data_IF_139522389062
#
_entry.id   IF_139522389062
#
_cell.length_a   1.000
_cell.length_b   1.000
_cell.length_c   1.000
_cell.angle_alpha   90.00
_cell.angle_beta   90.00
_cell.angle_gamma   90.00
#
_symmetry.space_group_name_H-M   'P 1'
#
loop_
_entity.id
_entity.type
_entity.pdbx_description
1 polymer ?
#
# COMPACT_ATOMS: atom_id res chain seq x y z
N UNK A 1 -61.41 27.32 36.51
CA UNK A 1 -60.28 28.24 35.61
C UNK A 1 -58.77 27.97 36.08
N UNK A 2 -58.54 27.92 36.95
CA UNK A 2 -57.24 27.93 37.61
C UNK A 2 -56.62 26.76 36.99
N UNK A 3 -56.70 25.27 36.98
CA UNK A 3 -56.13 24.12 36.48
C UNK A 3 -55.58 24.58 34.99
N UNK A 4 -56.61 25.16 33.48
CA UNK A 4 -55.90 25.64 32.77
C UNK A 4 -54.73 26.49 32.54
N UNK A 5 -54.78 27.28 33.31
CA UNK A 5 -53.59 28.22 33.19
C UNK A 5 -52.18 27.60 33.48
N UNK A 6 -52.28 26.93 34.59
CA UNK A 6 -51.41 25.64 35.14
C UNK A 6 -50.75 24.69 33.90
N UNK A 7 -51.56 24.57 32.90
CA UNK A 7 -51.26 23.31 32.29
C UNK A 7 -50.82 24.16 30.51
N UNK A 8 -51.13 25.38 30.29
CA UNK A 8 -51.18 26.58 29.07
C UNK A 8 -49.15 26.75 30.02
N UNK A 9 -49.11 26.94 31.36
CA UNK A 9 -47.65 27.67 31.32
C UNK A 9 -47.01 26.49 31.43
N UNK A 10 -47.13 25.76 31.60
CA UNK A 10 -46.25 24.06 31.43
C UNK A 10 -46.01 23.92 30.28
N UNK A 11 -46.71 23.91 29.26
CA UNK A 11 -46.60 23.47 27.68
C UNK A 11 -45.76 24.68 27.19
N UNK A 12 -45.74 25.98 27.21
CA UNK A 12 -44.92 26.89 27.21
C UNK A 12 -43.65 27.23 27.44
N UNK A 13 -43.43 27.10 28.96
CA UNK A 13 -41.93 26.56 29.43
C UNK A 13 -41.38 25.57 28.97
N UNK A 14 -42.13 24.28 28.55
CA UNK A 14 -41.17 23.12 28.00
C UNK A 14 -40.80 23.37 26.45
N UNK A 15 -42.17 24.17 25.74
CA UNK A 15 -41.41 25.05 24.20
C UNK A 15 -40.58 25.55 24.13
N UNK A 16 -40.19 26.51 25.07
CA UNK A 16 -39.17 27.36 25.31
C UNK A 16 -38.06 26.46 25.98
N UNK A 17 -37.98 25.76 26.78
CA UNK A 17 -36.55 24.76 26.91
C UNK A 17 -36.60 24.01 25.87
N UNK A 18 -36.94 23.39 25.05
CA UNK A 18 -36.98 22.70 23.88
C UNK A 18 -36.28 23.59 22.67
N UNK A 19 -36.57 24.56 22.57
CA UNK A 19 -36.08 25.88 21.26
C UNK A 19 -34.86 26.15 22.17
N UNK A 20 -34.52 26.28 23.51
CA UNK A 20 -33.19 26.99 23.91
C UNK A 20 -32.23 25.46 23.22
N UNK A 21 -32.75 24.41 24.02
CA UNK A 21 -31.95 22.95 23.84
C UNK A 21 -31.39 23.12 22.34
N UNK A 22 -32.50 23.02 20.99
CA UNK A 22 -32.05 22.93 19.87
C UNK A 22 -31.22 24.65 19.64
N UNK A 23 -31.02 25.59 19.93
CA UNK A 23 -30.23 26.58 19.60
C UNK A 23 -28.55 26.51 20.42
N UNK A 24 -28.69 25.57 21.09
CA UNK A 24 -27.58 25.58 21.99
C UNK A 24 -26.69 24.26 21.30
N UNK A 25 -27.67 23.12 20.56
CA UNK A 25 -27.29 22.57 19.93
C UNK A 25 -26.51 22.55 18.25
N UNK A 26 -27.40 23.64 17.88
CA UNK A 26 -27.17 24.37 16.64
C UNK A 26 -25.48 25.18 16.94
N UNK A 27 -25.43 25.81 17.78
CA UNK A 27 -24.30 26.83 17.87
C UNK A 27 -23.10 25.80 18.34
N UNK A 28 -23.49 24.51 19.11
CA UNK A 28 -22.06 23.69 19.41
C UNK A 28 -21.71 22.46 18.05
N UNK A 29 -22.89 22.83 17.11
CA UNK A 29 -22.66 22.21 15.80
C UNK A 29 -21.71 23.24 14.84
N UNK A 30 -22.27 24.06 15.00
CA UNK A 30 -21.30 25.07 14.15
C UNK A 30 -19.75 25.47 14.23
N UNK A 31 -19.92 25.69 16.31
CA UNK A 31 -18.48 25.90 16.49
C UNK A 31 -17.91 24.32 16.06
N UNK A 32 -18.15 23.21 15.76
CA UNK A 32 -18.03 21.97 15.80
C UNK A 32 -16.90 21.31 14.13
N UNK A 33 -17.92 22.52 13.45
CA UNK A 33 -18.00 22.70 11.71
C UNK A 33 -16.92 23.45 11.73
N UNK A 34 -16.75 24.51 12.63
CA UNK A 34 -15.90 25.20 12.17
C UNK A 34 -14.30 25.12 12.64
N UNK A 35 -14.58 24.53 13.87
CA UNK A 35 -12.92 23.68 14.22
C UNK A 35 -12.30 22.65 13.37
N UNK A 36 -13.80 21.50 12.74
CA UNK A 36 -13.26 20.83 11.68
C UNK A 36 -12.72 21.37 10.14
N UNK A 37 -13.24 22.97 10.08
CA UNK A 37 -12.69 22.97 8.60
C UNK A 37 -11.28 24.01 8.72
N UNK A 38 -11.14 24.33 10.30
CA UNK A 38 -10.08 25.61 10.14
C UNK A 38 -8.94 24.05 10.78
N UNK A 39 -9.23 22.95 11.36
CA UNK A 39 -8.04 21.58 11.38
C UNK A 39 -7.72 21.12 9.91
N UNK A 40 -8.93 20.99 8.75
CA UNK A 40 -8.50 20.31 7.57
C UNK A 40 -7.98 21.33 6.82
N UNK A 41 -7.99 22.63 6.80
CA UNK A 41 -7.18 23.82 6.06
C UNK A 41 -5.48 23.49 6.87
N UNK A 42 -5.01 23.38 8.10
CA UNK A 42 -3.48 23.16 8.54
C UNK A 42 -3.35 22.35 8.11
N UNK A 43 -4.06 20.84 8.15
CA UNK A 43 -3.79 19.95 7.93
C UNK A 43 -3.24 19.68 6.25
N UNK A 44 -3.92 20.46 5.19
CA UNK A 44 -4.02 20.58 4.22
C UNK A 44 -2.52 21.69 3.63
N UNK A 45 -2.39 22.42 4.00
CA UNK A 45 -1.01 23.68 4.22
C UNK A 45 -0.11 22.81 4.58
N UNK A 46 0.02 21.77 5.72
CA UNK A 46 1.08 20.78 6.04
C UNK A 46 1.28 19.31 4.41
N UNK A 47 0.31 19.24 4.53
CA UNK A 47 0.94 18.54 2.93
C UNK A 47 1.27 18.78 1.89
N UNK A 48 0.71 20.02 1.50
CA UNK A 48 1.71 20.60 0.77
C UNK A 48 3.02 21.18 0.76
N UNK A 49 3.39 21.09 2.45
CA UNK A 49 4.54 21.61 2.09
C UNK A 49 5.74 20.24 2.56
N UNK A 50 4.91 18.68 2.67
CA UNK A 50 5.57 17.84 2.40
C UNK A 50 5.68 17.54 1.24
N UNK A 51 4.60 17.69 0.47
CA UNK A 51 4.66 17.29 -1.30
C UNK A 51 5.68 18.08 -1.90
N UNK A 52 5.89 19.50 -1.67
CA UNK A 52 7.09 19.79 -2.00
C UNK A 52 8.49 19.92 -1.90
N UNK A 53 8.49 19.33 -0.59
CA UNK A 53 9.43 18.50 -0.24
C UNK A 53 10.01 17.45 -0.78
N UNK A 54 9.10 16.27 -1.47
CA UNK A 54 9.35 15.13 -2.02
C UNK A 54 9.31 15.60 -3.16
N UNK A 55 8.79 17.01 -3.88
CA UNK A 55 9.40 17.04 -5.28
C UNK A 55 10.80 17.27 -5.45
N UNK A 56 10.98 18.26 -4.42
CA UNK A 56 12.72 18.76 -4.17
C UNK A 56 13.58 17.76 -4.05
N UNK A 57 13.22 16.73 -3.77
CA UNK A 57 13.89 15.34 -3.11
C UNK A 57 14.03 15.11 -4.94
N UNK A 58 12.88 14.06 -5.50
CA UNK A 58 12.91 13.80 -6.79
C UNK A 58 13.69 14.42 -7.61
N UNK A 59 13.47 15.93 -7.73
CA UNK A 59 14.20 17.12 -8.63
C UNK A 59 15.79 16.99 -8.16
N UNK A 60 16.38 17.08 -6.91
CA UNK A 60 17.51 16.89 -6.60
C UNK A 60 18.44 14.97 -7.87
N UNK A 61 17.22 14.15 -7.50
CA UNK A 61 17.94 12.66 -8.57
C UNK A 61 17.69 13.05 -9.23
N UNK A 62 17.03 13.87 -10.13
CA UNK A 62 17.23 14.49 -11.58
C UNK A 62 18.74 14.86 -12.01
N UNK A 63 19.54 15.29 -11.67
CA UNK A 63 20.20 15.87 -11.39
C UNK A 63 20.36 17.54 -12.53
N UNK A 64 18.92 18.78 -11.63
CA UNK A 64 18.99 19.44 -12.24
C UNK A 64 19.72 20.81 -11.74
N UNK A 65 20.42 21.52 -12.58
CA UNK A 65 21.43 22.12 -12.28
C UNK A 65 21.00 23.42 -11.44
N UNK A 66 20.12 23.71 -11.82
CA UNK A 66 18.95 25.22 -11.15
C UNK A 66 19.18 24.64 -9.56
N UNK A 67 19.07 23.65 -9.26
CA UNK A 67 18.77 22.98 -8.10
C UNK A 67 20.18 22.74 -6.91
N UNK A 68 21.45 23.11 -7.69
CA UNK A 68 22.39 23.52 -6.89
C UNK A 68 23.02 24.77 -5.73
N UNK A 69 22.13 24.95 -5.79
CA UNK A 69 21.84 26.60 -4.29
C UNK A 69 20.71 26.29 -3.41
N UNK A 70 20.55 27.24 -2.98
CA UNK A 70 19.32 27.23 -1.93
C UNK A 70 17.82 27.54 -2.63
N UNK A 71 16.93 26.38 -2.21
CA UNK A 71 16.03 26.47 -2.75
C UNK A 71 15.02 26.96 -1.67
N UNK A 72 14.20 27.79 -2.07
CA UNK A 72 13.27 28.94 -1.42
C UNK A 72 11.75 28.46 -1.52
N UNK A 73 10.96 28.36 -0.23
CA UNK A 73 9.69 28.09 -0.71
C UNK A 73 9.13 28.36 0.48
N UNK A 74 7.48 28.81 0.64
CA UNK A 74 6.92 28.74 1.57
C UNK A 74 5.85 27.52 2.51
N UNK A 75 6.18 27.48 3.25
CA UNK A 75 4.89 26.47 3.93
C UNK A 75 3.89 27.19 5.06
N UNK A 76 3.19 26.30 5.24
CA UNK A 76 2.50 27.19 6.78
C UNK A 76 2.80 27.44 7.82
N UNK A 77 4.65 26.91 7.99
CA UNK A 77 5.21 27.33 9.36
C UNK A 77 5.95 28.64 8.59
N UNK A 78 6.32 29.20 7.46
CA UNK A 78 6.82 29.92 7.03
C UNK A 78 7.43 29.94 6.36
N UNK A 79 8.53 30.80 5.82
CA UNK A 79 9.46 30.64 4.56
C UNK A 79 10.62 29.89 5.04
N UNK A 80 10.78 28.69 4.00
CA UNK A 80 11.73 27.58 4.14
C UNK A 80 13.37 27.69 3.40
N UNK A 81 13.85 27.58 3.20
CA UNK A 81 15.27 27.64 3.02
C UNK A 81 15.86 26.46 3.10
N UNK A 82 16.43 25.71 2.18
CA UNK A 82 16.89 24.11 1.77
C UNK A 82 18.02 24.29 1.20
N UNK A 83 19.26 24.31 2.16
CA UNK A 83 20.53 24.00 0.71
C UNK A 83 20.95 22.63 1.14
N UNK A 84 20.81 21.79 -0.13
CA UNK A 84 21.56 20.42 -0.52
C UNK A 84 22.78 20.46 -0.09
N UNK A 85 23.05 19.62 1.45
CA UNK A 85 24.43 18.64 1.36
C UNK A 85 25.38 19.15 0.32
N UNK A 86 26.68 19.41 0.78
CA UNK A 86 27.88 19.65 -0.88
C UNK A 86 28.21 18.04 -1.28
N UNK A 87 28.22 16.76 -0.18
CA UNK A 87 28.25 15.52 -0.85
C UNK A 87 27.25 15.19 -1.50
N UNK A 88 25.94 15.39 -1.73
CA UNK A 88 25.51 15.34 -1.91
C UNK A 88 25.31 15.40 -3.89
N UNK A 89 25.36 16.49 -4.20
CA UNK A 89 25.70 16.36 -5.74
C UNK A 89 26.89 15.80 -6.22
N UNK A 90 27.90 15.15 -5.60
CA UNK A 90 28.71 14.27 -5.58
C UNK A 90 28.07 12.56 -5.96
N UNK A 91 27.15 12.60 -4.94
CA UNK A 91 26.42 11.03 -5.12
C UNK A 91 25.29 10.79 -6.44
N UNK A 92 24.91 11.98 -6.31
CA UNK A 92 24.00 12.18 -6.94
C UNK A 92 24.52 11.91 -8.50
N UNK A 93 25.34 12.24 -8.70
CA UNK A 93 26.03 12.52 -10.40
C UNK A 93 26.66 10.86 -10.53
N UNK A 94 27.27 10.12 -9.45
CA UNK A 94 27.74 9.10 -9.15
C UNK A 94 26.42 7.93 -9.45
N UNK A 95 25.46 8.09 -8.92
CA UNK A 95 24.11 7.77 -9.23
C UNK A 95 23.37 7.52 -10.42
N UNK A 96 23.39 8.33 -11.24
CA UNK A 96 23.04 9.02 -12.42
C UNK A 96 23.83 8.42 -13.72
N UNK A 97 25.29 8.10 -13.21
CA UNK A 97 26.08 7.09 -14.18
C UNK A 97 26.05 5.89 -13.82
N UNK A 98 25.87 5.00 -12.49
CA UNK A 98 25.41 3.57 -12.41
C UNK A 98 24.41 3.22 -13.03
N UNK A 99 24.41 2.32 -14.12
CA UNK A 99 23.58 1.15 -13.98
C UNK A 99 22.81 0.83 -12.91
N UNK A 100 21.37 0.30 -12.77
CA UNK A 100 20.94 -0.34 -11.87
C UNK A 100 20.88 -2.23 -12.08
N UNK A 101 21.75 -3.06 -11.19
CA UNK A 101 21.20 -4.14 -11.59
C UNK A 101 19.85 -4.70 -12.20
N UNK A 102 19.45 -5.45 -13.12
CA UNK A 102 18.40 -5.15 -14.14
C UNK A 102 18.38 -5.68 -15.33
N UNK A 103 16.75 -6.37 -16.08
CA UNK A 103 17.06 -6.03 -17.40
C UNK A 103 16.50 -4.94 -18.18
N UNK A 104 16.04 -3.73 -17.32
CA UNK A 104 15.99 -2.37 -17.82
C UNK A 104 17.10 -1.99 -17.74
N UNK A 105 17.30 -1.00 -18.39
CA UNK A 105 18.76 -0.23 -18.67
C UNK A 105 18.22 1.12 -17.49
N UNK A 106 17.75 0.95 -16.77
CA UNK A 106 17.53 2.36 -15.43
C UNK A 106 18.74 2.71 -14.57
N UNK A 107 18.71 3.68 -14.42
CA UNK A 107 20.28 4.11 -13.20
C UNK A 107 19.69 4.07 -11.89
N UNK A 108 20.61 4.36 -11.17
CA UNK A 108 20.44 3.88 -9.56
C UNK A 108 19.81 5.11 -9.12
N UNK A 109 20.37 6.20 -9.76
CA UNK A 109 18.87 7.65 -9.34
C UNK A 109 17.59 7.59 -9.71
N UNK A 110 17.40 6.82 -11.12
CA UNK A 110 15.75 6.39 -11.33
C UNK A 110 14.87 5.44 -10.62
N UNK A 111 15.66 4.56 -10.22
CA UNK A 111 15.26 3.56 -9.54
C UNK A 111 14.35 4.37 -7.81
N UNK A 112 15.85 5.33 -7.52
CA UNK A 112 15.01 6.06 -6.49
C UNK A 112 14.03 7.74 -6.48
N UNK A 113 14.02 7.95 -8.27
CA UNK A 113 12.98 8.65 -7.99
C UNK A 113 11.16 7.48 -8.17
N UNK A 114 11.01 6.25 -8.76
CA UNK A 114 10.25 6.11 -8.87
C UNK A 114 9.23 6.02 -7.62
N UNK A 115 9.42 5.89 -6.23
CA UNK A 115 8.69 5.97 -4.90
C UNK A 115 8.12 7.21 -5.22
N UNK A 116 9.44 7.72 -4.96
CA UNK A 116 8.92 9.53 -5.23
C UNK A 116 8.05 10.34 -5.85
N UNK A 117 7.74 9.57 -7.33
CA UNK A 117 7.21 9.81 -8.35
C UNK A 117 5.56 9.46 -7.73
N UNK A 118 5.19 8.00 -7.23
CA UNK A 118 4.49 7.79 -6.56
C UNK A 118 4.09 8.64 -5.47
N UNK A 119 4.65 8.86 -4.29
CA UNK A 119 4.10 10.09 -3.75
C UNK A 119 4.03 11.54 -3.63
N UNK A 120 4.67 11.81 -4.87
CA UNK A 120 3.90 12.98 -5.62
C UNK A 120 2.45 13.14 -6.51
N UNK A 121 2.14 11.85 -6.73
CA UNK A 121 1.11 11.31 -7.61
C UNK A 121 -0.21 11.26 -6.74
N UNK A 122 0.72 10.71 -5.33
CA UNK A 122 -0.54 10.83 -4.71
C UNK A 122 -1.19 12.13 -3.66
N UNK A 123 0.00 12.93 -3.85
CA UNK A 123 -0.57 14.28 -3.06
C UNK A 123 -1.05 15.08 -4.12
N UNK A 124 -1.23 14.66 -5.56
CA UNK A 124 -2.00 15.43 -6.43
C UNK A 124 -3.28 15.27 -6.33
N UNK A 125 -3.41 14.19 -6.05
CA UNK A 125 -4.86 13.07 -6.18
C UNK A 125 -5.66 13.66 -4.57
N UNK A 126 -4.39 13.83 -3.68
CA UNK A 126 -4.85 14.31 -2.44
C UNK A 126 -5.50 15.91 -2.68
N UNK A 127 -4.56 16.58 -3.57
CA UNK A 127 -4.95 18.18 -3.85
C UNK A 127 -6.11 17.91 -4.37
N UNK A 128 -6.98 17.07 -5.26
CA UNK A 128 -7.55 16.84 -5.98
C UNK A 128 -9.10 17.11 -5.38
N UNK A 129 -9.38 16.14 -3.92
CA UNK A 129 -10.54 16.34 -3.04
C UNK A 129 -10.37 17.61 -2.42
N UNK A 130 -9.48 18.52 -2.09
CA UNK A 130 -9.91 19.56 -1.46
C UNK A 130 -11.03 20.87 -2.34
N UNK A 131 -11.80 21.36 -1.54
CA UNK A 131 -12.60 22.52 -1.73
C UNK A 131 -12.20 22.99 -2.86
N UNK A 132 -13.09 23.64 -3.45
CA UNK A 132 -12.81 24.41 -4.80
C UNK A 132 -12.36 25.55 -4.63
N UNK A 133 -13.07 25.99 -3.19
CA UNK A 133 -12.00 27.60 -2.95
C UNK A 133 -10.98 27.28 -2.42
N UNK A 134 -10.29 26.27 -2.25
CA UNK A 134 -9.22 25.89 -1.74
C UNK A 134 -7.91 25.60 -2.77
N UNK A 135 -8.52 25.95 -4.27
CA UNK A 135 -7.92 25.43 -5.76
C UNK A 135 -8.46 23.70 -5.78
N UNK A 136 -9.34 22.93 -5.17
CA UNK A 136 -9.35 21.45 -5.63
C UNK A 136 -10.58 21.61 -6.54
N UNK A 137 -11.11 20.84 -6.81
CA UNK A 137 -11.91 19.19 -7.68
C UNK A 137 -12.95 19.38 -6.99
N UNK A 138 -12.94 19.44 -5.31
CA UNK A 138 -14.26 18.77 -4.05
C UNK A 138 -15.04 17.24 -4.61
N UNK A 139 -13.41 16.64 -5.40
CA UNK A 139 -13.66 15.28 -5.44
C UNK A 139 -14.15 14.72 -4.09
N UNK A 140 -15.20 13.68 -3.87
CA UNK A 140 -15.71 13.14 -2.93
C UNK A 140 -14.07 12.32 -2.41
N UNK A 141 -14.29 11.52 -1.34
CA UNK A 141 -12.74 10.75 -1.12
C UNK A 141 -12.98 9.42 -1.64
N UNK A 142 -13.91 8.93 -1.85
CA UNK A 142 -14.45 7.68 -2.45
C UNK A 142 -13.56 7.59 -3.82
N UNK A 143 -13.57 8.69 -4.21
CA UNK A 143 -12.80 8.85 -6.00
C UNK A 143 -11.43 8.22 -6.23
N UNK A 144 -10.53 8.58 -4.53
CA UNK A 144 -9.46 8.09 -4.75
C UNK A 144 -9.33 6.41 -4.10
N UNK A 145 -10.17 5.76 -3.79
CA UNK A 145 -10.09 4.00 -3.77
C UNK A 145 -9.21 3.41 -4.88
N UNK A 146 -9.80 3.80 -6.48
CA UNK A 146 -8.97 2.77 -7.05
C UNK A 146 -7.31 3.69 -7.25
N UNK A 147 -7.61 4.94 -6.87
CA UNK A 147 -6.24 5.42 -7.40
C UNK A 147 -5.04 5.40 -6.09
N UNK A 148 -5.80 5.17 -4.77
CA UNK A 148 -4.93 4.42 -3.85
C UNK A 148 -4.14 3.64 -4.07
N UNK A 149 -5.04 2.33 -4.72
CA UNK A 149 -4.71 0.96 -4.91
C UNK A 149 -3.57 0.80 -5.56
N UNK A 150 -3.79 1.51 -6.92
CA UNK A 150 -2.82 1.98 -8.15
C UNK A 150 -1.79 2.09 -7.55
N UNK A 151 -1.69 3.32 -6.57
CA UNK A 151 -0.45 4.41 -6.22
C UNK A 151 0.41 3.05 -5.18
N UNK A 152 -0.59 2.48 -4.47
CA UNK A 152 0.13 1.51 -3.59
C UNK A 152 0.87 0.83 -4.23
N UNK A 153 0.42 -0.38 -5.46
CA UNK A 153 0.74 -1.33 -6.25
C UNK A 153 2.12 -0.42 -7.20
N UNK A 154 2.05 0.66 -7.19
CA UNK A 154 3.19 1.06 -7.88
C UNK A 154 3.96 1.74 -7.40
N UNK A 155 4.10 2.24 -5.59
CA UNK A 155 4.72 1.94 -4.57
C UNK A 155 5.83 0.81 -4.70
N UNK A 156 4.80 -0.16 -4.18
CA UNK A 156 5.48 -1.27 -4.10
C UNK A 156 6.37 -1.88 -5.03
N UNK A 157 6.10 -2.25 -6.41
CA UNK A 157 6.94 -2.41 -6.98
C UNK A 157 8.07 -1.63 -7.08
N UNK A 158 8.51 -0.25 -6.86
CA UNK A 158 9.48 0.65 -6.74
C UNK A 158 10.37 0.44 -5.90
N UNK A 159 9.65 0.06 -4.64
CA UNK A 159 10.41 -0.49 -3.51
C UNK A 159 11.39 -2.26 -3.59
N UNK A 160 10.10 -2.60 -4.30
CA UNK A 160 10.86 -4.14 -4.48
C UNK A 160 12.13 -4.16 -5.55
N UNK A 161 12.07 -3.20 -6.53
CA UNK A 161 13.41 -2.83 -7.18
C UNK A 161 14.77 -2.41 -6.81
N UNK A 162 14.19 -1.64 -5.74
CA UNK A 162 14.75 -0.96 -4.46
C UNK A 162 15.94 -2.00 -3.74
N UNK A 163 14.96 -2.88 -3.47
CA UNK A 163 15.94 -3.91 -2.33
C UNK A 163 16.14 -5.16 -3.52
N UNK A 164 15.80 -5.35 -4.84
CA UNK A 164 16.56 -6.21 -5.85
C UNK A 164 17.46 -5.79 -6.13
N UNK A 165 17.79 -4.29 -6.29
CA UNK A 165 19.06 -3.91 -6.95
C UNK A 165 20.16 -3.89 -5.64
N UNK A 166 19.57 -3.65 -4.01
CA UNK A 166 20.63 -3.70 -3.26
C UNK A 166 21.26 -2.14 -3.14
N UNK A 167 20.17 -1.31 -2.81
CA UNK A 167 21.04 -0.13 -3.09
C UNK A 167 21.18 0.68 -1.14
N UNK A 168 20.90 -0.26 -0.50
CA UNK A 168 21.10 -0.08 0.81
C UNK A 168 21.90 0.93 1.48
N UNK A 169 23.02 0.78 0.73
CA UNK A 169 24.05 1.60 0.23
C UNK A 169 24.18 3.08 -0.29
N UNK A 170 22.91 3.72 -0.51
CA UNK A 170 23.29 4.70 -1.83
C UNK A 170 23.03 5.82 -0.36
N UNK A 171 22.94 7.40 -1.40
CA UNK A 171 23.07 8.32 -0.39
C UNK A 171 24.60 8.49 0.89
N UNK A 172 25.86 8.39 -0.04
CA UNK A 172 26.67 7.43 1.37
C UNK A 172 26.13 6.81 2.19
N UNK A 173 25.42 5.94 2.57
CA UNK A 173 25.17 4.89 3.87
C UNK A 173 23.86 5.41 3.91
N UNK A 174 22.85 6.59 3.71
CA UNK A 174 21.92 6.34 3.60
C UNK A 174 20.87 5.74 3.51
N UNK A 175 20.54 5.24 2.66
CA UNK A 175 19.93 4.30 1.44
C UNK A 175 18.68 3.81 2.30
N UNK A 176 19.54 3.04 3.29
CA UNK A 176 18.15 2.17 4.44
C UNK A 176 17.86 3.11 4.76
N UNK A 177 17.85 4.04 5.61
CA UNK A 177 16.90 5.01 6.25
C UNK A 177 15.95 5.42 5.50
N UNK A 178 16.76 6.34 4.25
CA UNK A 178 15.56 6.59 3.15
C UNK A 178 14.31 5.67 2.97
N UNK A 179 14.63 4.51 2.85
CA UNK A 179 14.20 3.39 2.25
C UNK A 179 12.77 2.66 3.54
N UNK A 180 13.48 2.88 4.79
CA UNK A 180 12.33 2.88 6.01
C UNK A 180 11.58 3.31 6.19
N UNK A 181 11.98 4.94 5.82
CA UNK A 181 10.88 5.74 5.49
C UNK A 181 9.49 5.82 4.77
N UNK A 182 10.43 5.14 3.22
CA UNK A 182 9.14 5.09 2.28
C UNK A 182 8.59 3.96 2.32
N UNK A 183 8.86 3.08 2.97
CA UNK A 183 8.35 1.30 3.30
C UNK A 183 6.97 2.07 4.67
N UNK A 184 7.32 3.20 5.61
CA UNK A 184 6.67 3.53 6.49
C UNK A 184 5.30 4.38 5.31
N UNK A 185 5.31 5.25 4.70
CA UNK A 185 4.98 6.01 3.84
C UNK A 185 3.65 4.80 3.17
N UNK A 186 4.56 3.61 2.22
CA UNK A 186 3.30 2.81 1.79
C UNK A 186 2.39 1.77 2.80
N UNK A 187 2.98 1.73 3.94
CA UNK A 187 2.04 1.31 5.41
C UNK A 187 0.70 2.23 5.12
N UNK A 188 1.51 2.99 5.86
CA UNK A 188 0.60 4.25 6.03
C UNK A 188 -0.77 4.85 4.27
N UNK A 189 -0.06 4.19 3.50
CA UNK A 189 -0.93 4.52 2.25
C UNK A 189 -2.34 3.40 2.06
N UNK A 190 -1.67 2.41 2.67
CA UNK A 190 -2.40 0.98 2.65
C UNK A 190 -3.43 0.86 3.51
N UNK A 191 -3.11 1.48 5.00
CA UNK A 191 -4.18 2.09 5.62
C UNK A 191 -5.31 3.46 5.61
N UNK A 192 -4.80 3.66 4.97
CA UNK A 192 -5.32 4.83 4.54
C UNK A 192 -6.64 4.25 3.60
N UNK A 193 -6.15 3.58 2.59
CA UNK A 193 -7.31 3.07 1.72
C UNK A 193 -8.04 2.12 2.67
N UNK A 194 -7.85 1.28 3.11
CA UNK A 194 -8.86 0.53 4.24
C UNK A 194 -9.89 1.30 4.94
N UNK A 195 -9.63 2.58 4.96
CA UNK A 195 -10.10 3.73 6.06
C UNK A 195 -10.87 4.73 5.12
N UNK A 196 -11.00 4.74 3.99
CA UNK A 196 -11.88 6.09 3.28
C UNK A 196 -13.03 5.84 3.00
N UNK A 197 -13.89 4.58 3.61
CA UNK A 197 -15.09 4.91 3.68
C UNK A 197 -16.01 4.48 5.17
N UNK A 198 -14.71 5.31 5.92
CA UNK A 198 -15.46 5.13 7.32
C UNK A 198 -14.73 6.17 8.30
N UNK A 199 -13.82 7.00 7.53
CA UNK A 199 -13.46 8.30 8.25
C UNK A 199 -14.06 9.53 7.76
N UNK A 200 -13.81 10.75 8.79
CA UNK A 200 -14.55 11.98 8.55
C UNK A 200 -13.65 12.42 7.87
N UNK A 201 -13.87 13.75 6.75
CA UNK A 201 -12.34 14.60 6.23
C UNK A 201 -11.14 15.30 6.52
N UNK A 202 -11.53 15.38 8.15
CA UNK A 202 -10.61 15.20 8.62
C UNK A 202 -9.43 14.05 8.65
N UNK A 203 -10.22 13.00 9.53
CA UNK A 203 -9.44 11.55 9.77
C UNK A 203 -8.79 11.19 8.13
N UNK A 204 -9.60 11.56 7.06
CA UNK A 204 -8.44 11.51 5.55
C UNK A 204 -7.66 12.46 5.85
N UNK A 205 -7.50 13.51 6.01
CA UNK A 205 -5.88 14.63 5.41
C UNK A 205 -5.30 13.97 6.73
N UNK A 206 -5.68 13.51 7.50
CA UNK A 206 -4.51 13.59 9.07
C UNK A 206 -3.68 11.98 8.38
N UNK A 207 -4.49 11.04 8.14
CA UNK A 207 -3.84 9.72 7.38
C UNK A 207 -2.90 10.33 6.28
N UNK A 208 -3.83 10.94 5.67
CA UNK A 208 -2.71 11.58 3.97
C UNK A 208 -1.80 12.34 4.66
N UNK A 209 -1.80 13.05 5.13
CA UNK A 209 -0.58 13.58 5.67
C UNK A 209 0.43 12.69 6.61
N UNK A 210 0.02 11.42 7.26
CA UNK A 210 0.95 10.78 7.91
C UNK A 210 1.77 9.97 6.67
N UNK A 211 0.92 9.49 5.33
CA UNK A 211 2.09 9.20 4.20
C UNK A 211 2.95 10.21 3.82
N UNK A 212 2.41 11.23 3.65
CA UNK A 212 3.27 12.30 2.91
C UNK A 212 4.81 12.80 4.13
N UNK A 213 4.16 12.93 5.32
CA UNK A 213 5.42 13.13 6.14
C UNK A 213 6.60 12.24 6.40
N UNK A 214 5.95 10.80 6.46
CA UNK A 214 7.06 9.74 5.88
C UNK A 214 7.66 10.01 4.65
N UNK A 215 7.23 10.76 3.31
CA UNK A 215 8.26 11.21 2.68
C UNK A 215 9.50 11.84 2.75
N UNK A 216 8.67 13.23 3.49
CA UNK A 216 9.20 14.07 3.96
C UNK A 216 10.18 13.56 4.95
N UNK A 217 9.72 12.42 5.48
CA UNK A 217 11.02 12.16 7.09
C UNK A 217 12.02 11.37 5.75
N UNK A 218 12.08 10.98 4.75
CA UNK A 218 12.88 10.10 4.06
C UNK A 218 13.99 10.93 3.49
N UNK A 219 13.28 12.26 2.72
CA UNK A 219 14.18 13.11 2.38
C UNK A 219 15.30 13.63 3.58
N UNK A 220 14.60 14.15 4.68
CA UNK A 220 15.46 14.87 6.12
C UNK A 220 16.34 13.91 6.16
N UNK A 221 16.51 12.44 6.26
CA UNK A 221 17.70 11.97 6.62
C UNK A 221 18.76 11.17 5.45
N UNK A 222 18.15 12.52 4.38
CA UNK A 222 19.74 13.22 3.68
C UNK A 222 20.22 14.20 4.34
N UNK A 223 19.83 14.56 4.85
CA UNK A 223 20.70 15.98 5.56
C UNK A 223 21.06 15.02 7.52
N UNK A 224 20.67 14.06 7.76
CA UNK A 224 21.06 13.71 8.97
C UNK A 224 22.78 13.16 8.88
N UNK A 225 23.62 12.96 9.84
CA UNK A 225 24.63 11.91 9.91
C UNK A 225 24.71 10.22 9.47
N UNK A 226 25.72 10.58 8.80
CA UNK A 226 25.76 8.99 8.14
C UNK A 226 25.77 7.81 9.33
N UNK A 227 24.91 6.72 9.39
CA UNK A 227 25.14 5.70 10.01
C UNK A 227 26.55 5.01 9.99
N UNK A 228 27.15 4.96 11.41
CA UNK A 228 28.49 4.86 11.52
C UNK A 228 29.02 3.02 10.82
N UNK A 229 27.75 2.25 10.63
CA UNK A 229 28.03 0.90 10.69
C UNK A 229 27.67 0.66 8.81
N UNK A 230 28.47 0.43 8.61
CA UNK A 230 28.20 -0.20 7.18
C UNK A 230 27.45 -1.25 7.05
N UNK A 231 25.92 -1.09 6.78
CA UNK A 231 24.86 -1.86 6.85
C UNK A 231 25.58 -3.37 5.70
N UNK A 232 25.15 -4.36 5.98
CA UNK A 232 25.51 -5.51 5.13
C UNK A 232 24.64 -5.73 3.90
N UNK A 233 24.94 -4.56 2.89
CA UNK A 233 24.18 -4.82 1.56
C UNK A 233 22.43 -4.88 1.63
N UNK A 234 21.77 -5.23 2.26
CA UNK A 234 20.36 -5.49 2.57
C UNK A 234 19.55 -4.10 3.57
N UNK A 235 18.47 -3.80 3.03
CA UNK A 235 17.34 -3.05 3.69
C UNK A 235 17.14 -3.53 4.82
N UNK A 236 16.73 -3.08 6.21
CA UNK A 236 16.05 -3.49 7.25
C UNK A 236 14.65 -3.42 7.51
N UNK A 237 13.94 -2.72 6.40
CA UNK A 237 12.89 -2.63 6.73
C UNK A 237 12.12 -3.74 5.89
N UNK A 238 11.18 -4.08 6.14
CA UNK A 238 10.61 -5.16 5.17
C UNK A 238 8.76 -4.58 5.32
N UNK A 239 8.31 -4.26 4.27
CA UNK A 239 6.94 -4.60 4.27
C UNK A 239 6.56 -4.30 2.45
N UNK A 240 4.99 -5.52 2.91
CA UNK A 240 4.39 -5.82 1.33
C UNK A 240 3.60 -5.68 1.50
N UNK A 241 2.93 -4.90 0.28
CA UNK A 241 1.28 -4.43 0.92
C UNK A 241 0.51 -5.77 0.98
N UNK A 242 -0.47 -5.62 1.42
CA UNK A 242 -1.52 -6.21 1.95
C UNK A 242 -2.44 -7.00 0.90
N UNK A 243 -2.58 -8.09 0.45
CA UNK A 243 -2.87 -8.81 -0.99
C UNK A 243 -4.59 -8.40 -1.16
N UNK A 244 -5.09 -8.01 -1.75
CA UNK A 244 -6.07 -7.75 -2.13
C UNK A 244 -6.76 -7.77 -3.93
N UNK A 245 -7.88 -7.71 -3.88
CA UNK A 245 -8.33 -8.15 -5.23
C UNK A 245 -8.86 -7.18 -5.94
N UNK A 246 -7.69 -7.08 -7.07
CA UNK A 246 -7.56 -6.14 -7.92
C UNK A 246 -8.58 -6.40 -9.47
N UNK A 247 -8.53 -5.44 -9.97
CA UNK A 247 -10.05 -5.11 -10.83
C UNK A 247 -9.28 -6.04 -12.28
N UNK A 248 -10.23 -7.34 -12.59
CA UNK A 248 -9.94 -8.67 -13.18
C UNK A 248 -9.48 -9.95 -12.63
N UNK A 249 -9.27 -9.99 -11.14
CA UNK A 249 -8.40 -10.72 -10.34
C UNK A 249 -10.03 -11.24 -9.70
N UNK A 250 -9.53 -12.64 -9.37
CA UNK A 250 -10.42 -13.75 -8.98
C UNK A 250 -10.02 -14.03 -7.82
N UNK A 251 -11.43 -13.86 -6.36
CA UNK A 251 -10.40 -14.57 -5.01
C UNK A 251 -11.42 -15.88 -5.13
N UNK A 252 -10.68 -16.53 -4.94
CA UNK A 252 -11.02 -18.16 -5.25
C UNK A 252 -10.43 -18.59 -3.83
N UNK A 253 -11.57 -19.24 -3.03
CA UNK A 253 -11.62 -20.00 -1.54
C UNK A 253 -11.05 -21.66 -2.16
N UNK A 254 -9.70 -22.45 -1.47
CA UNK A 254 -9.71 -23.83 -1.66
C UNK A 254 -9.84 -24.38 -0.24
N UNK A 255 -10.50 -25.70 -0.06
CA UNK A 255 -10.40 -25.89 1.20
C UNK A 255 -9.30 -26.75 0.81
N UNK A 256 -8.18 -27.00 1.83
CA UNK A 256 -7.03 -27.72 2.24
C UNK A 256 -7.02 -28.47 3.86
N UNK A 257 -6.47 -29.55 3.31
CA UNK A 257 -6.25 -30.10 4.95
C UNK A 257 -5.42 -29.24 5.47
N UNK A 258 -5.29 -29.19 7.19
CA UNK A 258 -4.80 -28.23 8.12
C UNK A 258 -3.41 -28.45 8.40
N UNK A 259 -2.59 -29.16 7.75
CA UNK A 259 -1.68 -29.34 7.38
C UNK A 259 -0.49 -28.06 6.52
N UNK A 260 -1.42 -28.22 5.73
CA UNK A 260 -1.22 -27.30 4.60
C UNK A 260 -1.26 -25.78 5.10
N UNK A 261 -1.74 -25.64 5.73
CA UNK A 261 -2.41 -24.10 6.10
C UNK A 261 -1.12 -23.73 7.21
N UNK A 262 -0.81 -24.50 8.08
CA UNK A 262 0.38 -24.35 8.31
C UNK A 262 1.67 -23.70 8.05
N UNK A 263 2.28 -22.54 8.37
CA UNK A 263 3.70 -21.75 8.15
C UNK A 263 2.91 -21.04 6.80
N UNK A 264 1.58 -21.23 6.20
CA UNK A 264 0.95 -20.50 4.67
C UNK A 264 0.28 -19.18 5.65
N UNK A 265 1.08 -17.88 5.17
CA UNK A 265 0.91 -16.60 5.63
C UNK A 265 0.10 -16.08 4.50
N UNK A 266 -0.99 -14.65 4.70
CA UNK A 266 -1.29 -13.42 3.39
C UNK A 266 0.14 -12.96 3.09
N UNK A 267 0.04 -12.72 1.87
CA UNK A 267 0.84 -12.15 0.87
C UNK A 267 1.86 -13.31 0.08
N UNK A 268 1.99 -14.87 0.96
CA UNK A 268 2.74 -15.74 0.26
C UNK A 268 1.96 -15.90 -1.60
N UNK A 269 3.35 -16.14 -1.98
CA UNK A 269 2.93 -16.98 -3.20
C UNK A 269 3.13 -18.65 -3.56
N UNK A 270 2.22 -19.35 -3.73
CA UNK A 270 1.83 -20.55 -4.17
C UNK A 270 1.85 -21.03 -5.43
N UNK A 271 2.19 -22.33 -5.45
CA UNK A 271 1.68 -23.27 -7.05
C UNK A 271 0.44 -24.07 -6.24
N UNK A 272 0.00 -24.39 -7.48
CA UNK A 272 -1.51 -24.66 -7.08
C UNK A 272 -0.92 -26.28 -7.95
N UNK A 273 -0.89 -27.22 -7.08
CA UNK A 273 -0.38 -28.67 -7.79
C UNK A 273 -1.82 -29.72 -7.46
N UNK A 274 -2.04 -30.46 -8.83
CA UNK A 274 -3.47 -31.08 -8.49
C UNK A 274 -3.13 -32.45 -8.97
N UNK A 275 -3.89 -33.16 -7.97
CA UNK A 275 -3.56 -35.06 -8.81
C UNK A 275 -4.82 -35.50 -8.86
N UNK A 276 -5.06 -35.80 -9.90
CA UNK A 276 -5.88 -36.45 -10.76
C UNK A 276 -5.51 -37.66 -11.77
N UNK A 277 -6.59 -38.76 -11.41
CA UNK A 277 -6.58 -39.86 -12.42
C UNK A 277 -7.11 -39.94 -13.85
N UNK A 278 -6.05 -39.75 -14.65
CA UNK A 278 -5.88 -40.02 -16.22
C UNK A 278 -6.33 -41.11 -17.16
N UNK A 279 -7.04 -40.97 -17.44
CA UNK A 279 -7.36 -42.10 -18.48
C UNK A 279 -6.32 -42.22 -19.90
N UNK A 280 -5.44 -43.46 -19.71
CA UNK A 280 -4.64 -44.02 -20.50
C UNK A 280 -5.90 -44.52 -21.67
N UNK A 281 -4.99 -44.53 -22.92
CA UNK A 281 -5.36 -44.94 -24.41
C UNK A 281 -5.24 -46.34 -24.21
N UNK A 282 -6.19 -47.20 -24.20
CA UNK A 282 -5.61 -48.45 -23.88
C UNK A 282 -7.11 -48.86 -22.02
N UNK A 283 -7.15 -47.70 -21.58
CA UNK A 283 -8.80 -48.01 -20.43
C UNK A 283 -8.02 -48.22 -19.13
N UNK A 284 -6.53 -48.05 -18.77
CA UNK A 284 -6.08 -47.97 -17.71
C UNK A 284 -6.00 -47.11 -17.01
N UNK A 285 -6.26 -46.42 -16.06
CA UNK A 285 -6.30 -45.38 -14.93
C UNK A 285 -4.86 -45.26 -14.26
N UNK A 286 -4.01 -43.99 -14.96
CA UNK A 286 -2.68 -43.05 -14.14
C UNK A 286 -3.11 -42.08 -13.44
N UNK A 287 -2.67 -42.38 -12.01
CA UNK A 287 -2.63 -40.79 -11.23
C UNK A 287 -1.30 -40.08 -11.34
N UNK A 288 -2.06 -39.10 -11.71
CA UNK A 288 -0.75 -37.84 -12.13
C UNK A 288 -0.86 -36.90 -11.31
N UNK A 289 0.20 -35.79 -11.21
CA UNK A 289 0.41 -34.73 -10.60
C UNK A 289 0.86 -34.06 -11.16
N UNK A 290 0.02 -32.56 -12.16
CA UNK A 290 -0.06 -31.39 -12.45
C UNK A 290 0.21 -30.19 -11.53
N UNK A 291 1.14 -29.45 -11.65
CA UNK A 291 1.18 -27.52 -11.27
C UNK A 291 -0.01 -27.32 -12.44
N UNK A 292 -0.98 -26.91 -11.78
CA UNK A 292 -2.21 -26.12 -13.04
C UNK A 292 -1.92 -24.64 -13.21
N UNK A 293 -1.55 -24.15 -11.51
CA UNK A 293 -1.07 -22.45 -11.26
C UNK A 293 0.13 -22.27 -10.68
N UNK A 294 0.86 -21.57 -11.23
CA UNK A 294 1.92 -20.87 -10.70
C UNK A 294 1.98 -19.37 -9.96
N UNK A 295 2.35 -19.11 -8.71
CA UNK A 295 2.84 -18.32 -8.27
C UNK A 295 1.52 -17.32 -7.67
N UNK A 296 0.19 -17.78 -7.59
CA UNK A 296 -0.90 -17.53 -7.13
C UNK A 296 -0.58 -16.78 -5.58
N UNK A 297 -1.00 -15.35 -4.97
CA UNK A 297 -1.01 -15.01 -4.12
C UNK A 297 -2.11 -14.67 -2.96
N UNK A 298 -1.66 -15.69 -1.95
CA UNK A 298 -2.46 -15.93 -0.89
C UNK A 298 -3.29 -14.42 -0.50
N UNK A 299 -4.37 -14.26 -0.70
CA UNK A 299 -5.40 -13.23 -0.10
C UNK A 299 -5.84 -13.34 1.49
N UNK A 300 -5.87 -14.69 2.05
CA UNK A 300 -6.50 -14.59 3.22
C UNK A 300 -6.24 -16.36 3.44
N UNK A 301 -5.77 -16.60 4.98
CA UNK A 301 -5.71 -18.36 5.42
C UNK A 301 -6.87 -18.32 6.10
N UNK A 302 -8.14 -19.03 6.34
CA UNK A 302 -8.49 -19.02 7.28
C UNK A 302 -8.40 -20.98 8.05
N UNK A 303 -8.02 -20.43 9.23
CA UNK A 303 -7.97 -21.81 9.98
C UNK A 303 -8.87 -22.76 10.59
N UNK A 304 -9.05 -24.24 10.29
CA UNK A 304 -10.65 -24.42 10.90
C UNK A 304 -10.39 -24.09 11.99
N UNK A 305 -12.31 -24.27 12.52
CA UNK A 305 -12.30 -24.22 13.99
C UNK A 305 -12.37 -25.37 14.48
N UNK A 306 -11.99 -25.35 16.39
CA UNK A 306 -11.39 -26.31 16.58
C UNK A 306 -12.18 -28.19 15.97
N UNK A 307 -11.82 -28.76 15.68
CA UNK A 307 -12.44 -30.07 15.57
C UNK A 307 -12.66 -30.28 14.04
N UNK A 308 -12.04 -29.16 12.98
CA UNK A 308 -12.61 -29.48 11.59
C UNK A 308 -11.16 -29.98 10.80
N UNK A 309 -11.28 -30.71 10.06
CA UNK A 309 -9.80 -31.13 9.47
C UNK A 309 -9.98 -30.71 8.17
N UNK A 310 -10.35 -29.37 7.74
CA UNK A 310 -10.20 -28.69 6.62
C UNK A 310 -10.25 -27.38 7.08
N UNK A 311 -9.23 -26.71 6.61
CA UNK A 311 -9.45 -24.80 6.92
C UNK A 311 -9.63 -24.53 4.66
N UNK A 312 -9.28 -22.88 4.73
CA UNK A 312 -10.09 -22.86 3.41
C UNK A 312 -8.26 -21.72 3.32
N UNK A 313 -7.55 -21.54 2.21
CA UNK A 313 -6.85 -20.18 1.43
C UNK A 313 -7.75 -20.40 0.67
N UNK A 314 -7.97 -18.54 0.25
CA UNK A 314 -8.43 -17.77 -0.52
C UNK A 314 -6.78 -17.16 -1.14
N UNK A 315 -7.21 -18.06 -3.00
CA UNK A 315 -6.08 -17.31 -3.77
C UNK A 315 -6.27 -16.03 -4.98
N UNK A 316 -5.62 -15.47 -5.06
CA UNK A 316 -5.78 -14.56 -5.98
C UNK A 316 -5.54 -15.00 -7.47
N UNK A 317 -6.40 -14.92 -8.05
CA UNK A 317 -6.10 -15.99 -9.32
C UNK A 317 -6.49 -14.61 -10.60
N UNK A 318 -6.08 -14.94 -11.85
CA UNK A 318 -6.43 -14.70 -13.48
C UNK A 318 -7.95 -15.01 -13.39
N UNK A 319 -9.23 -14.60 -14.08
CA UNK A 319 -10.14 -15.41 -15.08
C UNK A 319 -9.77 -17.42 -15.47
N UNK A 320 -8.98 -17.69 -15.82
CA UNK A 320 -8.76 -18.76 -16.45
C UNK A 320 -8.45 -19.46 -15.18
N UNK A 321 -7.04 -19.42 -14.27
CA UNK A 321 -6.62 -19.94 -13.11
C UNK A 321 -7.69 -20.02 -12.50
N UNK A 322 -8.34 -19.72 -12.12
CA UNK A 322 -9.80 -19.16 -11.37
C UNK A 322 -11.02 -20.29 -11.79
N UNK A 323 -11.20 -20.73 -13.11
CA UNK A 323 -11.82 -21.71 -13.62
C UNK A 323 -11.43 -23.30 -13.42
N UNK A 324 -9.35 -23.30 -14.04
CA UNK A 324 -9.44 -24.22 -13.47
C UNK A 324 -9.00 -24.81 -11.88
N UNK A 325 -9.15 -23.62 -11.19
CA UNK A 325 -8.94 -24.40 -9.84
C UNK A 325 -10.27 -24.87 -8.99
N UNK A 326 -11.16 -23.94 -9.38
CA UNK A 326 -12.57 -24.30 -9.07
C UNK A 326 -12.52 -25.60 -9.82
N UNK A 327 -12.42 -26.20 -10.93
CA UNK A 327 -13.10 -27.60 -11.88
C UNK A 327 -12.04 -28.32 -11.19
N UNK A 328 -10.77 -28.04 -10.73
CA UNK A 328 -10.16 -29.07 -9.63
C UNK A 328 -10.56 -29.23 -8.23
N UNK A 329 -10.96 -27.98 -7.43
CA UNK A 329 -12.10 -28.52 -6.11
C UNK A 329 -12.72 -29.19 -6.50
N UNK A 330 -13.88 -29.68 -7.69
CA UNK A 330 -14.61 -30.75 -8.08
C UNK A 330 -13.71 -31.91 -8.03
N UNK A 331 -13.23 -31.81 -9.26
CA UNK A 331 -12.87 -33.14 -9.97
C UNK A 331 -11.45 -33.49 -9.26
N UNK A 332 -10.56 -32.79 -8.82
CA UNK A 332 -9.22 -33.61 -8.20
C UNK A 332 -9.47 -34.40 -7.27
N UNK A 333 -8.29 -35.57 -7.16
CA UNK A 333 -8.44 -36.64 -6.19
C UNK A 333 -7.60 -35.84 -4.72
N UNK A 334 -6.65 -35.12 -5.29
CA UNK A 334 -6.04 -33.82 -4.12
C UNK A 334 -5.50 -32.55 -4.33
N UNK A 335 -5.54 -31.80 -3.84
CA UNK A 335 -5.23 -30.35 -4.23
C UNK A 335 -3.85 -30.09 -2.72
N UNK A 336 -2.84 -29.50 -3.47
CA UNK A 336 -1.52 -29.18 -2.92
C UNK A 336 -1.35 -27.86 -2.70
N UNK A 337 -0.62 -27.11 -1.96
CA UNK A 337 0.07 -25.48 -1.99
C UNK A 337 1.86 -25.85 -1.95
N UNK A 338 2.21 -25.42 -2.97
CA UNK A 338 4.01 -25.29 -2.49
C UNK A 338 3.90 -23.57 -2.21
N UNK A 339 4.23 -23.29 -1.41
CA UNK A 339 5.12 -22.77 -1.35
C UNK A 339 6.43 -21.84 -1.79
N UNK A 340 6.39 -20.87 -2.67
CA UNK A 340 7.58 -19.98 -2.77
C UNK A 340 7.97 -19.59 -2.08
N UNK A 341 9.86 -19.50 -2.19
CA UNK A 341 10.68 -19.08 -1.70
C UNK A 341 10.29 -17.21 -1.87
N UNK A 342 10.66 -16.38 -1.01
CA UNK A 342 10.44 -14.33 -1.12
C UNK A 342 11.57 -14.35 -2.29
N UNK A 343 10.25 -13.48 -2.85
CA UNK A 343 11.27 -13.00 -4.29
C UNK A 343 11.23 -13.82 -5.46
N UNK A 344 10.61 -15.10 -5.34
CA UNK A 344 10.70 -16.44 -6.54
C UNK A 344 9.15 -15.66 -7.02
N UNK A 345 9.31 -15.32 -7.77
CA UNK A 345 8.44 -14.44 -8.92
C UNK A 345 8.38 -15.49 -10.98
N UNK A 346 9.44 -16.06 -10.67
CA UNK A 346 9.53 -17.29 -12.15
C UNK A 346 9.13 -17.79 -12.44
N UNK A 347 8.16 -17.89 -13.46
CA UNK A 347 7.02 -19.02 -13.40
C UNK A 347 8.13 -19.95 -14.66
N UNK A 348 8.39 -21.14 -13.72
CA UNK A 348 9.59 -21.98 -14.75
C UNK A 348 8.71 -23.52 -14.87
N UNK A 349 8.62 -24.17 -16.10
CA UNK A 349 7.56 -24.97 -16.26
C UNK A 349 7.82 -26.18 -15.17
N UNK A 350 6.73 -26.57 -14.36
CA UNK A 350 7.34 -27.75 -14.11
C UNK A 350 6.83 -29.20 -14.49
N UNK A 351 7.91 -30.31 -14.67
CA UNK A 351 7.29 -31.59 -15.50
C UNK A 351 6.51 -32.37 -14.72
N UNK A 352 5.43 -32.66 -15.34
CA UNK A 352 4.26 -33.67 -14.71
C UNK A 352 4.69 -35.06 -14.20
N UNK A 353 4.57 -35.27 -12.99
CA UNK A 353 5.19 -36.13 -12.10
C UNK A 353 4.00 -37.50 -12.40
N UNK A 354 4.51 -38.56 -12.76
CA UNK A 354 3.74 -40.27 -12.58
C UNK A 354 4.64 -40.76 -11.90
N UNK A 355 4.20 -41.67 -11.35
CA UNK A 355 4.94 -42.81 -10.67
C UNK A 355 5.66 -43.99 -11.61
N UNK A 356 4.89 -44.41 -12.82
CA UNK A 356 5.41 -44.72 -13.99
C UNK A 356 6.85 -44.48 -14.49
N UNK A 357 6.99 -43.24 -14.35
CA UNK A 357 7.72 -42.80 -15.20
C UNK A 357 9.13 -42.44 -14.29
N UNK A 358 9.06 -42.87 -12.88
CA UNK A 358 10.05 -42.68 -11.72
C UNK A 358 10.83 -43.96 -11.96
N UNK A 359 9.47 -45.33 -11.58
CA UNK A 359 10.21 -46.66 -11.42
C UNK A 359 10.02 -47.14 -13.05
N UNK A 360 11.36 -47.60 -13.24
CA UNK A 360 11.64 -48.55 -14.63
C UNK A 360 11.67 -49.68 -14.80
#
# INVERSE_FOLDING_TARGET
MKKINLVFSAILTFSLLHAATLLIAADDAAAEDKASRDRTESLLADIDCAAKKDRLFYDYLSYDPRLRGAYKFRCASGKETITAPAWLAGEISSMTARAAAGKEKLTEAQLWQAPLAALYDFSELVRKTRPVKEGGLGLPQRFLAGNCADLAVRLDKALANLRRAKLAGSFGGRGDVVFSNLVKAMSELDALERSLDLGSQVTFYEKSLSVMKNGEEAFNALFAEAPSFAMSGGFSAEYSISPRLLPGGRALALELPVYQLEGLKRGDFVDLLVTYDNTVAGGGKDTITATIIQGAQVLSVAKPKEGAEKGSARLLLNTVQAQYAALSAVQARDLRLSVRAEGDVEVKPMEVASFKKIVK
#
